data_IF_561446353124
#
_entry.id   IF_561446353124
#
_cell.length_a   1.000
_cell.length_b   1.000
_cell.length_c   1.000
_cell.angle_alpha   90.00
_cell.angle_beta   90.00
_cell.angle_gamma   90.00
#
_symmetry.space_group_name_H-M   'P 1'
#
loop_
_entity.id
_entity.type
_entity.pdbx_description
1 polymer ?
#
# COMPACT_ATOMS: atom_id res chain seq x y z
N UNK A 1 -14.79 13.65 -0.86
CA UNK A 1 -13.99 12.37 -1.91
C UNK A 1 -14.93 11.79 -2.08
N UNK A 2 -15.66 12.00 -3.23
CA UNK A 2 -16.92 11.06 -3.48
C UNK A 2 -16.69 9.64 -4.22
N UNK A 3 -16.72 9.03 -3.33
CA UNK A 3 -16.70 7.55 -4.00
C UNK A 3 -17.66 7.18 -5.38
N UNK A 4 -17.01 7.43 -6.08
CA UNK A 4 -17.79 6.60 -7.29
C UNK A 4 -17.79 5.26 -7.46
N UNK A 5 -19.19 4.54 -7.36
CA UNK A 5 -19.48 3.47 -7.98
C UNK A 5 -18.66 2.41 -8.93
N UNK A 6 -17.35 1.84 -9.01
CA UNK A 6 -17.38 0.79 -10.12
C UNK A 6 -17.57 -0.56 -10.13
N UNK A 7 -17.99 -0.77 -10.91
CA UNK A 7 -18.54 -2.06 -11.91
C UNK A 7 -17.46 -2.74 -12.01
N UNK A 8 -17.68 -4.20 -11.60
CA UNK A 8 -17.08 -5.03 -11.28
C UNK A 8 -16.01 -5.77 -12.55
N UNK A 9 -14.63 -5.92 -12.08
CA UNK A 9 -13.91 -6.77 -13.09
C UNK A 9 -13.26 -7.82 -12.05
N UNK A 10 -13.16 -9.28 -12.81
CA UNK A 10 -12.93 -10.44 -12.46
C UNK A 10 -12.49 -10.60 -11.12
N UNK A 11 -12.65 -11.34 -10.01
CA UNK A 11 -12.23 -11.57 -8.76
C UNK A 11 -10.98 -12.33 -8.73
N UNK A 12 -9.65 -12.09 -8.00
CA UNK A 12 -8.71 -13.09 -8.07
C UNK A 12 -9.22 -13.97 -7.04
N UNK A 13 -9.32 -15.09 -7.03
CA UNK A 13 -10.03 -15.96 -6.13
C UNK A 13 -9.01 -16.14 -4.83
N UNK A 14 -9.36 -15.79 -4.26
CA UNK A 14 -9.37 -15.49 -2.70
C UNK A 14 -9.39 -16.67 -2.42
N UNK A 15 -8.69 -17.46 -1.46
CA UNK A 15 -8.81 -18.80 -0.96
C UNK A 15 -9.84 -18.40 0.44
N UNK A 16 -10.93 -19.34 0.26
CA UNK A 16 -12.49 -19.16 0.65
C UNK A 16 -12.22 -18.01 1.83
N UNK A 17 -12.78 -16.65 2.40
CA UNK A 17 -12.45 -15.95 3.12
C UNK A 17 -14.27 -17.13 3.78
N UNK A 18 -14.02 -17.83 5.02
CA UNK A 18 -15.12 -18.52 5.17
C UNK A 18 -16.12 -17.56 5.35
N UNK A 19 -17.21 -18.13 4.91
CA UNK A 19 -18.77 -17.16 4.19
C UNK A 19 -19.36 -17.03 5.52
N UNK A 20 -18.97 -17.66 7.09
CA UNK A 20 -19.63 -17.05 7.65
C UNK A 20 -19.78 -15.48 7.98
N UNK A 21 -20.94 -15.31 7.67
CA UNK A 21 -21.44 -14.01 7.80
C UNK A 21 -21.07 -13.46 9.00
N UNK A 22 -20.13 -13.01 9.25
CA UNK A 22 -19.75 -11.52 10.08
C UNK A 22 -20.34 -10.76 10.19
N UNK A 23 -21.39 -10.16 9.76
CA UNK A 23 -22.23 -9.00 9.34
C UNK A 23 -21.36 -7.83 10.13
N UNK A 24 -20.69 -7.36 9.83
CA UNK A 24 -19.83 -5.89 10.70
C UNK A 24 -21.62 -4.88 11.60
N UNK A 25 -21.31 -5.24 12.36
CA UNK A 25 -22.46 -4.73 13.40
C UNK A 25 -22.66 -3.21 12.66
N UNK A 26 -23.55 -2.15 13.01
CA UNK A 26 -23.54 -0.82 12.32
C UNK A 26 -22.54 -0.16 13.84
N UNK A 27 -21.95 0.42 13.54
CA UNK A 27 -20.30 1.45 13.92
C UNK A 27 -21.53 2.84 14.83
N UNK A 28 -21.27 2.92 15.73
CA UNK A 28 -22.20 4.13 16.54
C UNK A 28 -20.54 5.14 16.34
N UNK A 29 -20.83 6.53 15.97
CA UNK A 29 -20.36 7.26 16.30
C UNK A 29 -20.57 8.93 16.97
N UNK A 30 -19.47 9.57 17.31
CA UNK A 30 -20.26 10.52 18.07
C UNK A 30 -21.42 11.11 17.75
N UNK A 31 -21.94 11.36 16.28
CA UNK A 31 -23.01 12.45 16.19
C UNK A 31 -24.37 10.97 15.22
N UNK A 32 -24.09 10.00 14.90
CA UNK A 32 -24.71 8.78 14.09
C UNK A 32 -24.42 7.46 14.11
N UNK A 33 -25.16 6.82 13.42
CA UNK A 33 -25.19 5.38 13.63
C UNK A 33 -24.96 4.62 11.55
N UNK A 34 -23.72 4.07 12.17
CA UNK A 34 -23.32 3.81 10.00
C UNK A 34 -24.21 2.74 9.97
N UNK A 35 -25.25 2.18 9.14
CA UNK A 35 -25.76 0.95 9.00
C UNK A 35 -25.48 0.35 7.52
N UNK A 36 -25.30 1.44 6.40
CA UNK A 36 -24.48 0.76 5.58
C UNK A 36 -23.35 0.45 5.44
N UNK A 37 -23.00 -0.75 4.58
CA UNK A 37 -21.03 -1.05 4.03
C UNK A 37 -21.11 0.38 3.71
N UNK A 38 -21.43 1.36 2.80
CA UNK A 38 -20.83 2.28 2.82
C UNK A 38 -20.45 3.50 3.84
N UNK A 39 -21.01 3.69 4.18
CA UNK A 39 -21.75 4.77 5.43
C UNK A 39 -20.36 4.39 6.39
N UNK A 40 -20.22 2.64 6.65
CA UNK A 40 -19.18 2.54 7.41
C UNK A 40 -17.38 2.52 6.87
N UNK A 41 -17.91 2.32 5.67
CA UNK A 41 -16.23 2.92 4.97
C UNK A 41 -15.81 3.70 5.58
N UNK A 42 -17.04 5.10 4.77
CA UNK A 42 -16.51 6.42 5.04
C UNK A 42 -16.29 6.73 6.50
N UNK A 43 -16.85 6.23 7.60
CA UNK A 43 -16.25 6.79 8.92
C UNK A 43 -15.20 5.79 9.46
N UNK A 44 -15.01 4.74 8.94
CA UNK A 44 -13.56 4.25 9.37
C UNK A 44 -12.38 5.13 8.85
N UNK A 45 -12.90 5.38 7.20
CA UNK A 45 -12.10 6.35 6.72
C UNK A 45 -11.37 7.83 7.09
N UNK A 46 -12.65 8.12 7.52
CA UNK A 46 -12.60 9.65 8.52
C UNK A 46 -12.04 9.44 9.30
N UNK A 47 -12.14 8.34 10.25
CA UNK A 47 -11.73 8.04 11.84
C UNK A 47 -9.79 7.92 11.36
N UNK A 48 -9.51 7.18 10.42
CA UNK A 48 -8.31 6.78 10.37
C UNK A 48 -7.44 8.32 9.63
N UNK A 49 -8.19 9.01 9.19
CA UNK A 49 -7.88 10.53 8.33
C UNK A 49 -7.38 11.23 9.53
N UNK A 50 -8.47 11.67 10.50
CA UNK A 50 -8.13 11.95 11.75
C UNK A 50 -7.17 11.49 12.09
N UNK A 51 -6.59 10.02 12.43
CA UNK A 51 -5.64 9.48 13.66
C UNK A 51 -3.97 9.56 13.11
N UNK A 52 -3.94 9.89 11.45
CA UNK A 52 -2.80 10.35 10.76
C UNK A 52 -2.51 11.43 10.63
N UNK A 53 -3.01 12.08 11.20
CA UNK A 53 -2.76 13.57 10.85
C UNK A 53 -1.48 13.25 11.64
N UNK A 54 -0.34 14.40 11.84
CA UNK A 54 0.73 15.08 12.40
C UNK A 54 0.33 15.15 13.99
N UNK A 55 1.27 14.85 14.92
CA UNK A 55 0.76 15.02 15.83
C UNK A 55 1.06 16.41 16.72
N UNK A 56 0.54 17.81 16.90
CA UNK A 56 0.83 19.36 17.70
C UNK A 56 1.74 19.27 18.33
N UNK A 57 2.77 18.36 18.55
CA UNK A 57 3.67 18.11 19.74
C UNK A 57 4.81 18.87 18.86
N UNK A 58 4.44 20.37 19.53
CA UNK A 58 5.69 21.34 18.98
C UNK A 58 6.69 21.41 20.34
N UNK A 59 7.96 21.00 20.22
CA UNK A 59 9.13 21.23 20.92
C UNK A 59 10.29 21.72 20.17
N UNK A 60 10.60 23.30 20.34
CA UNK A 60 11.64 23.75 19.58
C UNK A 60 12.69 23.76 19.27
N UNK A 61 13.65 22.87 20.65
CA UNK A 61 14.55 22.44 20.58
C UNK A 61 14.83 21.39 19.62
N UNK A 62 13.69 20.33 19.56
CA UNK A 62 13.68 19.11 18.66
C UNK A 62 13.25 19.50 17.25
N UNK A 63 12.40 20.32 17.08
CA UNK A 63 12.44 20.96 15.64
C UNK A 63 13.69 21.23 15.16
N UNK A 64 14.19 21.92 15.90
CA UNK A 64 16.01 22.63 15.15
C UNK A 64 16.84 21.76 15.11
N UNK A 65 16.78 20.64 16.18
CA UNK A 65 17.89 19.37 15.70
C UNK A 65 17.47 18.89 14.63
N UNK A 66 15.70 18.41 14.79
CA UNK A 66 15.75 17.94 13.51
C UNK A 66 15.93 18.55 12.42
N UNK A 67 15.62 19.55 12.04
CA UNK A 67 15.97 20.51 10.87
C UNK A 67 17.41 20.36 10.24
N UNK A 68 18.51 20.70 11.56
CA UNK A 68 19.71 20.80 11.04
C UNK A 68 20.28 19.71 10.43
N UNK A 69 19.58 18.20 11.31
CA UNK A 69 20.49 16.71 10.84
C UNK A 69 19.52 16.47 9.45
N UNK A 70 18.54 16.69 9.03
CA UNK A 70 17.72 16.77 7.61
C UNK A 70 18.39 17.75 6.73
N UNK A 71 18.87 19.09 6.70
CA UNK A 71 19.87 19.82 6.25
C UNK A 71 21.44 19.20 5.62
N UNK A 72 21.75 18.91 6.97
CA UNK A 72 22.99 18.18 6.94
C UNK A 72 23.00 16.73 5.97
N UNK A 73 21.90 15.96 6.38
CA UNK A 73 22.18 14.83 5.25
C UNK A 73 21.46 15.30 3.95
N UNK A 74 20.39 16.23 3.55
CA UNK A 74 20.35 16.42 2.22
C UNK A 74 21.72 17.40 1.60
N UNK A 75 22.67 17.72 2.15
CA UNK A 75 24.07 18.88 1.91
C UNK A 75 25.14 17.44 1.56
N UNK A 76 24.95 16.06 2.31
CA UNK A 76 26.11 15.22 2.01
C UNK A 76 25.87 14.32 1.00
N UNK A 77 27.27 14.83 0.15
CA UNK A 77 27.19 14.18 -1.10
C UNK A 77 26.58 12.27 -1.34
N UNK A 78 26.15 12.54 -1.79
CA UNK A 78 25.49 10.58 -1.77
C UNK A 78 26.35 9.97 -2.83
N UNK A 79 27.21 8.95 -1.69
CA UNK A 79 28.57 8.15 -1.93
C UNK A 79 28.65 7.37 -2.49
N UNK A 80 27.65 6.48 -2.62
CA UNK A 80 27.24 4.92 -3.08
C UNK A 80 26.78 4.96 -4.44
N UNK A 81 27.38 4.30 -5.46
CA UNK A 81 26.61 3.90 -6.49
C UNK A 81 25.75 2.77 -5.92
N UNK A 82 24.67 3.39 -6.54
CA UNK A 82 23.59 1.81 -6.20
C UNK A 82 23.54 0.67 -7.13
N UNK A 83 23.62 -0.28 -6.56
CA UNK A 83 23.90 -1.34 -7.33
C UNK A 83 22.87 -1.88 -8.05
N UNK A 84 22.61 -2.04 -9.25
CA UNK A 84 21.60 -2.27 -10.34
C UNK A 84 20.71 -3.29 -10.33
N UNK A 85 19.61 -3.37 -10.36
CA UNK A 85 19.31 -4.97 -10.58
C UNK A 85 19.80 -6.09 -11.41
N UNK A 86 19.58 -6.78 -11.62
CA UNK A 86 19.93 -7.76 -12.73
C UNK A 86 18.68 -8.57 -13.52
N UNK A 87 18.66 -8.68 -14.59
CA UNK A 87 17.54 -9.16 -15.18
C UNK A 87 17.23 -10.71 -14.47
N UNK A 88 18.30 -11.37 -14.23
CA UNK A 88 18.06 -12.70 -13.80
C UNK A 88 17.04 -12.79 -12.11
N UNK A 89 17.84 -11.69 -11.51
CA UNK A 89 17.29 -11.44 -10.24
C UNK A 89 16.00 -10.78 -10.15
N UNK A 90 15.38 -10.28 -11.01
CA UNK A 90 14.07 -10.02 -11.43
C UNK A 90 13.13 -11.02 -11.71
N UNK A 91 13.64 -11.78 -12.49
CA UNK A 91 13.00 -13.39 -13.24
C UNK A 91 12.56 -14.05 -11.85
N UNK A 92 14.05 -14.26 -11.02
CA UNK A 92 13.93 -15.43 -10.17
C UNK A 92 12.58 -14.63 -8.81
N UNK A 93 12.92 -13.50 -8.86
CA UNK A 93 12.10 -12.87 -7.53
C UNK A 93 10.57 -12.52 -8.30
N UNK A 94 9.99 -12.84 -9.50
CA UNK A 94 8.33 -12.94 -10.00
C UNK A 94 8.49 -14.12 -9.82
N UNK A 95 9.26 -15.38 -10.40
CA UNK A 95 8.84 -16.92 -10.16
C UNK A 95 8.23 -17.35 -8.57
N UNK A 96 9.18 -16.59 -8.02
CA UNK A 96 8.70 -16.42 -6.38
C UNK A 96 7.65 -16.58 -6.10
N UNK A 97 6.64 -15.32 -6.21
CA UNK A 97 5.52 -14.68 -6.19
C UNK A 97 4.40 -15.49 -5.79
N UNK A 98 3.40 -15.23 -4.45
CA UNK A 98 2.57 -16.23 -4.37
C UNK A 98 1.11 -15.97 -4.95
N UNK A 99 0.28 -16.81 -5.93
CA UNK A 99 -0.21 -16.64 -6.88
C UNK A 99 -1.76 -15.83 -6.18
N UNK A 100 -2.08 -16.26 -5.36
CA UNK A 100 -3.16 -15.67 -3.96
C UNK A 100 -3.28 -14.96 -3.22
N UNK A 101 -2.18 -13.71 -3.88
CA UNK A 101 -2.35 -12.32 -3.46
C UNK A 101 -3.37 -11.48 -4.81
N UNK A 102 -3.86 -10.40 -3.69
CA UNK A 102 -4.59 -8.98 -3.86
C UNK A 102 -3.37 -9.02 -5.13
N UNK A 103 -4.13 -8.62 -6.65
CA UNK A 103 -3.38 -7.57 -6.96
C UNK A 103 -3.40 -6.09 -6.67
N UNK A 104 -2.53 -4.92 -7.63
CA UNK A 104 -2.42 -3.63 -6.82
C UNK A 104 -3.71 -3.26 -7.46
N UNK A 105 -3.73 -1.82 -7.50
CA UNK A 105 -4.45 -0.78 -8.22
C UNK A 105 -4.60 -0.79 -9.62
N UNK A 106 -3.53 -1.51 -10.26
CA UNK A 106 -3.35 -1.41 -11.78
C UNK A 106 -3.83 -2.85 -12.13
N UNK A 107 -4.87 -3.56 -10.79
CA UNK A 107 -5.33 -5.06 -11.33
C UNK A 107 -4.54 -6.15 -11.82
N UNK A 108 -3.32 -5.44 -11.98
CA UNK A 108 -2.48 -6.72 -12.69
C UNK A 108 -2.33 -8.10 -11.08
N UNK A 109 -2.64 -9.20 -11.57
CA UNK A 109 -2.18 -9.88 -10.83
C UNK A 109 -1.04 -10.70 -10.50
N UNK A 110 -0.25 -11.30 -9.68
CA UNK A 110 0.77 -12.00 -9.61
C UNK A 110 1.20 -13.02 -10.52
N UNK A 111 0.02 -13.96 -10.81
CA UNK A 111 -0.55 -15.10 -11.72
C UNK A 111 -0.05 -14.26 -13.01
N UNK A 112 -0.51 -13.29 -13.25
CA UNK A 112 -0.41 -12.65 -14.85
C UNK A 112 0.84 -12.54 -15.04
N UNK A 113 1.60 -11.80 -13.88
CA UNK A 113 3.62 -11.37 -13.86
C UNK A 113 4.29 -12.38 -14.27
N UNK A 114 3.88 -13.69 -13.81
CA UNK A 114 4.31 -14.79 -13.95
C UNK A 114 4.34 -15.28 -15.23
N UNK A 115 3.27 -14.97 -16.11
CA UNK A 115 3.10 -15.77 -17.26
C UNK A 115 3.15 -14.84 -18.70
N UNK A 116 3.74 -13.43 -17.89
CA UNK A 116 4.48 -12.71 -18.92
C UNK A 116 5.72 -13.09 -20.05
N UNK A 117 5.45 -12.44 -21.14
CA UNK A 117 7.01 -13.38 -22.11
C UNK A 117 7.99 -12.11 -21.33
N UNK A 118 9.30 -13.14 -21.93
CA UNK A 118 10.45 -12.87 -21.04
C UNK A 118 11.41 -11.25 -21.05
N UNK A 119 10.77 -11.29 -22.68
CA UNK A 119 11.02 -9.56 -23.05
C UNK A 119 10.67 -8.43 -21.72
N UNK A 120 9.21 -8.73 -20.96
CA UNK A 120 8.85 -7.79 -20.12
C UNK A 120 9.57 -8.19 -18.97
N UNK A 121 10.23 -9.02 -18.61
CA UNK A 121 11.20 -8.84 -17.18
C UNK A 121 12.21 -7.67 -17.53
N UNK A 122 12.67 -7.71 -18.77
CA UNK A 122 13.78 -6.93 -19.39
C UNK A 122 13.17 -5.50 -19.06
N UNK A 123 11.99 -4.90 -19.47
CA UNK A 123 11.36 -3.78 -19.27
C UNK A 123 11.14 -3.74 -17.81
N UNK A 124 10.75 -4.52 -16.63
CA UNK A 124 10.69 -4.18 -15.64
C UNK A 124 12.18 -4.30 -14.96
N UNK A 125 13.10 -4.54 -15.21
CA UNK A 125 14.04 -4.22 -14.57
C UNK A 125 15.17 -2.84 -15.19
N UNK A 126 14.66 -2.47 -16.41
CA UNK A 126 15.06 -1.32 -16.95
C UNK A 126 14.51 -0.31 -16.18
N UNK A 127 13.20 -0.68 -15.84
CA UNK A 127 12.08 -0.02 -14.94
C UNK A 127 12.70 0.68 -13.68
N UNK A 128 13.00 -0.98 -12.76
CA UNK A 128 13.51 -0.65 -11.43
C UNK A 128 14.93 0.35 -11.36
N UNK A 129 15.76 0.13 -12.19
CA UNK A 129 17.23 0.64 -12.02
C UNK A 129 17.32 1.97 -12.44
N UNK A 130 16.30 2.09 -13.57
CA UNK A 130 16.07 3.79 -14.09
C UNK A 130 15.51 4.37 -12.51
N UNK A 131 15.06 3.85 -11.43
CA UNK A 131 14.02 4.39 -10.35
C UNK A 131 15.34 4.64 -9.68
N UNK A 132 16.22 3.22 -9.44
CA UNK A 132 17.46 3.24 -8.95
C UNK A 132 18.34 4.23 -8.71
N UNK A 133 18.72 4.67 -10.34
CA UNK A 133 19.65 5.65 -10.85
C UNK A 133 19.10 6.96 -10.19
N UNK A 134 17.71 6.94 -10.16
CA UNK A 134 17.73 8.64 -9.88
C UNK A 134 17.16 8.83 -8.87
N UNK A 135 17.04 8.03 -7.95
CA UNK A 135 17.09 8.33 -6.25
C UNK A 135 15.46 8.42 -6.13
N UNK A 136 14.49 8.26 -7.05
CA UNK A 136 13.19 8.80 -6.74
C UNK A 136 11.82 7.46 -6.81
N UNK A 137 11.48 7.70 -6.15
CA UNK A 137 9.95 6.42 -5.97
C UNK A 137 8.86 6.99 -6.77
N UNK A 138 8.52 6.56 -7.78
CA UNK A 138 7.51 7.33 -7.96
C UNK A 138 6.19 7.28 -7.50
N UNK A 139 5.35 8.42 -8.13
CA UNK A 139 4.01 8.64 -7.37
C UNK A 139 3.24 7.64 -6.91
N UNK A 140 2.84 6.80 -8.20
CA UNK A 140 1.89 5.38 -7.96
C UNK A 140 2.34 4.57 -7.29
N UNK A 141 3.74 4.12 -6.95
CA UNK A 141 4.34 3.63 -5.66
C UNK A 141 4.17 4.05 -4.01
N UNK A 142 3.49 5.11 -3.96
CA UNK A 142 3.21 6.01 -2.79
C UNK A 142 1.73 5.85 -2.42
N UNK A 143 1.01 5.47 -3.29
CA UNK A 143 -0.46 5.52 -3.70
C UNK A 143 -0.92 4.08 -3.24
N UNK A 144 -1.57 3.89 -2.62
CA UNK A 144 -2.15 2.81 -1.86
C UNK A 144 -3.66 2.38 -1.56
N UNK A 145 -4.30 1.28 -2.11
CA UNK A 145 -5.97 1.22 -1.51
C UNK A 145 -6.01 0.68 -0.18
N UNK A 146 -6.45 1.24 0.86
CA UNK A 146 -6.65 0.61 2.00
C UNK A 146 -7.66 -0.37 2.27
N UNK A 147 -7.70 -1.56 2.75
CA UNK A 147 -9.28 -2.67 2.72
C UNK A 147 -9.40 -3.11 4.53
N UNK A 148 -9.71 -2.35 5.07
CA UNK A 148 -9.47 -3.03 6.96
C UNK A 148 -10.43 -4.02 6.50
N UNK A 149 -9.61 -5.00 7.46
CA UNK A 149 -9.47 -6.48 7.07
C UNK A 149 -10.33 -6.48 8.79
N UNK A 150 -11.63 -6.96 9.45
CA UNK A 150 -11.30 -7.71 10.65
C UNK A 150 -10.93 -8.71 10.74
N UNK A 151 -9.86 -8.43 12.24
CA UNK A 151 -9.33 -9.48 12.68
C UNK A 151 -10.18 -10.43 13.07
N UNK A 152 -10.02 -11.67 13.05
CA UNK A 152 -10.85 -12.50 13.49
C UNK A 152 -10.41 -13.09 15.08
N UNK A 153 -11.26 -12.49 15.85
CA UNK A 153 -11.49 -12.58 17.23
C UNK A 153 -11.19 -14.19 18.11
N UNK A 154 -10.41 -14.08 18.59
CA UNK A 154 -9.52 -15.12 19.56
C UNK A 154 -10.76 -15.17 20.43
N UNK A 155 -11.61 -16.46 20.60
CA UNK A 155 -12.39 -16.75 21.68
C UNK A 155 -11.37 -16.38 23.08
N UNK A 156 -11.55 -15.29 24.17
CA UNK A 156 -11.51 -15.01 24.81
C UNK A 156 -12.01 -13.20 25.47
N UNK A 157 -13.01 -13.22 25.35
CA UNK A 157 -13.88 -12.07 26.22
C UNK A 157 -14.98 -12.66 26.87
#
# INVERSE_FOLDING_TARGET
>A
MKFGLCSSPQICRIKGFNRDKHKMLPLVTENDIAYTNEDKANEIANSLENQFKNNDISHPPTEYLVRQKVNEFKRSPVSTPITTCKASEVFENIGKFKNNKSPGIDKISNSMLKRLPLKITFRITDLINAVLRRHYIPKAWKTAIAFPILKHGGKNS
#
